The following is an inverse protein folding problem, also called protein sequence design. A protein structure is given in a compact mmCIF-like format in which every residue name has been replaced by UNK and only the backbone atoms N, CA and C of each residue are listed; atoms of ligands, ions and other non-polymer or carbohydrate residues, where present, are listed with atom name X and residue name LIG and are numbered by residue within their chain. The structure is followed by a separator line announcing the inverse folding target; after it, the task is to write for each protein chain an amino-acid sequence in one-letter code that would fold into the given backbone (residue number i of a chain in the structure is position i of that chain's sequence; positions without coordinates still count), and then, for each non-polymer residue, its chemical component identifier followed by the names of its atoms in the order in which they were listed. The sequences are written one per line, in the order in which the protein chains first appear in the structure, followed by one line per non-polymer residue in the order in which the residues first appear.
data_IF_595563814136
#
_entry.id   IF_595563814136
#
_cell.length_a   1.000
_cell.length_b   1.000
_cell.length_c   1.000
_cell.angle_alpha   90.00
_cell.angle_beta   90.00
_cell.angle_gamma   90.00
#
_symmetry.space_group_name_H-M   'P 1'
#
loop_
_entity.id
_entity.type
_entity.pdbx_description
1 polymer ?
#
# COMPACT_ATOMS: atom_id res chain seq x y z
N UNK A 1 17.06 13.04 -0.10
CA UNK A 1 17.98 13.29 -0.85
C UNK A 1 19.38 13.37 -0.36
N UNK A 2 20.04 14.07 0.33
CA UNK A 2 21.28 14.38 1.17
C UNK A 2 21.95 12.74 1.74
N UNK A 3 20.57 12.27 2.59
CA UNK A 3 20.85 11.15 3.49
C UNK A 3 21.12 10.14 2.71
N UNK A 4 20.34 9.40 1.74
CA UNK A 4 20.99 8.92 0.43
C UNK A 4 21.82 9.25 -0.50
N UNK A 5 22.34 9.86 -1.03
CA UNK A 5 23.74 10.51 -1.33
C UNK A 5 24.62 9.69 -0.40
N UNK A 6 24.83 10.19 1.22
CA UNK A 6 25.92 9.95 1.83
C UNK A 6 25.75 7.89 2.09
N UNK A 7 24.64 7.62 2.16
CA UNK A 7 24.67 6.43 2.09
C UNK A 7 25.02 5.41 0.86
N UNK A 8 25.18 6.11 -0.16
CA UNK A 8 25.41 5.36 -2.16
C UNK A 8 26.75 5.46 -1.51
N UNK A 9 27.28 6.79 -1.13
CA UNK A 9 28.60 6.95 -1.45
C UNK A 9 29.85 6.62 -0.17
N UNK A 10 29.22 5.71 1.15
CA UNK A 10 29.61 4.79 2.01
C UNK A 10 29.81 3.54 1.68
N UNK A 11 28.50 3.33 1.15
CA UNK A 11 28.04 1.50 1.00
C UNK A 11 27.94 0.71 -0.53
N UNK A 12 28.02 1.80 -1.53
CA UNK A 12 27.43 1.00 -3.27
C UNK A 12 28.82 0.30 -3.57
N UNK A 13 29.85 0.36 -3.04
CA UNK A 13 31.16 -1.14 -3.13
C UNK A 13 30.57 -2.12 -2.60
N UNK A 14 29.87 -2.23 -1.34
CA UNK A 14 29.46 -3.20 -0.37
C UNK A 14 27.98 -3.93 -0.56
N UNK A 15 27.18 -2.95 -1.28
CA UNK A 15 25.55 -3.25 -1.09
C UNK A 15 25.00 -2.47 -2.80
N UNK A 16 24.78 -3.39 -3.61
CA UNK A 16 24.64 -3.35 -5.44
C UNK A 16 22.99 -3.34 -5.49
N UNK A 17 21.88 -3.50 -4.40
CA UNK A 17 20.94 -3.72 -4.10
C UNK A 17 20.36 -2.82 -3.11
N UNK A 18 19.09 -1.84 -3.60
CA UNK A 18 18.77 -0.64 -2.84
C UNK A 18 17.01 -0.60 -2.62
N UNK A 19 16.49 -0.74 -1.43
CA UNK A 19 15.60 -0.28 -1.29
C UNK A 19 14.93 1.17 -1.39
N UNK A 20 14.08 2.23 -1.58
CA UNK A 20 14.06 3.32 -1.07
C UNK A 20 12.49 3.61 0.21
N UNK A 21 11.69 3.39 -0.04
CA UNK A 21 10.61 3.25 0.71
C UNK A 21 10.00 2.14 1.00
N UNK A 22 10.30 1.38 2.24
CA UNK A 22 9.30 0.32 2.12
C UNK A 22 7.75 0.47 2.43
N UNK A 23 6.75 -0.16 2.15
CA UNK A 23 5.34 -0.17 2.51
C UNK A 23 5.20 0.78 2.11
N UNK A 24 5.04 2.11 1.15
CA UNK A 24 4.79 3.19 1.14
C UNK A 24 3.23 3.35 1.04
N UNK A 25 2.32 2.25 0.67
CA UNK A 25 0.86 2.38 0.88
C UNK A 25 0.47 2.23 2.49
N UNK A 26 1.05 1.49 3.36
CA UNK A 26 0.49 1.77 4.82
C UNK A 26 0.45 3.13 5.11
N UNK A 27 0.91 4.08 4.80
CA UNK A 27 1.03 5.27 5.15
C UNK A 27 -0.69 5.89 4.85
N UNK A 28 -1.19 5.43 4.00
CA UNK A 28 -2.63 5.75 3.61
C UNK A 28 -3.45 4.42 4.25
N UNK A 29 -3.10 3.56 4.24
CA UNK A 29 -4.16 2.68 5.12
C UNK A 29 -3.97 1.98 6.46
N UNK A 30 -2.76 2.60 6.84
CA UNK A 30 -2.24 2.15 8.51
C UNK A 30 -1.44 3.36 8.89
N UNK A 31 -2.16 4.32 8.85
CA UNK A 31 -1.27 6.31 9.22
C UNK A 31 -0.72 5.57 11.08
N UNK A 32 -1.87 5.46 11.72
CA UNK A 32 -1.40 4.85 13.34
C UNK A 32 -0.30 3.94 13.13
N UNK A 33 0.37 3.16 12.42
CA UNK A 33 1.25 1.91 12.34
C UNK A 33 2.72 3.10 12.16
N UNK A 34 2.95 3.97 11.16
CA UNK A 34 3.67 5.01 11.01
C UNK A 34 3.54 5.99 12.43
N UNK A 35 4.52 5.65 13.26
CA UNK A 35 5.11 5.94 14.44
C UNK A 35 4.99 7.76 14.35
N UNK A 36 3.62 7.69 14.98
CA UNK A 36 3.62 9.73 14.98
C UNK A 36 3.85 9.82 17.01
N UNK A 37 4.47 11.08 16.94
CA UNK A 37 5.63 11.34 17.95
C UNK A 37 4.35 11.72 18.91
N UNK A 38 4.66 11.69 20.53
CA UNK A 38 3.53 11.25 20.99
C UNK A 38 2.50 12.23 21.67
N UNK A 39 3.25 13.55 21.05
CA UNK A 39 2.85 14.69 21.80
C UNK A 39 1.79 15.18 20.02
N UNK A 40 1.69 14.59 18.93
CA UNK A 40 0.63 14.66 18.20
C UNK A 40 -0.01 14.08 17.35
N UNK A 41 -1.40 14.14 17.12
CA UNK A 41 -2.18 13.95 16.50
C UNK A 41 -1.90 13.30 15.05
N UNK A 42 -2.78 12.33 14.77
CA UNK A 42 -2.49 12.12 13.58
C UNK A 42 -2.89 12.37 12.41
N UNK A 43 -2.43 12.66 11.07
CA UNK A 43 -2.63 13.76 10.32
C UNK A 43 -3.68 13.29 9.80
N UNK A 44 -4.92 14.04 9.00
CA UNK A 44 -6.73 13.91 8.55
C UNK A 44 -5.41 13.34 7.11
N UNK A 45 -7.18 12.48 6.50
CA UNK A 45 -6.56 11.71 5.36
C UNK A 45 -6.29 12.40 4.39
N UNK A 46 -6.81 13.97 3.71
CA UNK A 46 -6.16 14.85 3.02
C UNK A 46 -4.27 15.30 3.19
N UNK A 47 -4.17 15.47 4.18
CA UNK A 47 -2.96 15.34 4.90
C UNK A 47 -2.24 14.53 4.54
N UNK A 48 -2.34 13.38 4.75
CA UNK A 48 -1.82 12.25 4.23
C UNK A 48 -1.54 11.63 3.17
N UNK A 49 -2.92 11.62 2.11
CA UNK A 49 -2.25 11.88 0.42
C UNK A 49 -1.43 12.74 0.17
N UNK A 50 -1.23 14.44 0.57
CA UNK A 50 -0.04 15.06 0.62
C UNK A 50 0.93 14.78 0.86
N UNK A 51 1.54 13.97 2.16
CA UNK A 51 2.71 13.85 2.24
C UNK A 51 2.75 12.58 1.66
N UNK A 52 1.94 11.85 1.59
CA UNK A 52 2.43 10.48 0.23
C UNK A 52 2.54 11.01 -1.29
N UNK A 53 2.29 12.06 -1.40
CA UNK A 53 2.57 12.69 -2.84
C UNK A 53 3.69 13.16 -2.49
N UNK A 54 4.48 14.04 -1.55
CA UNK A 54 5.64 14.07 -1.36
C UNK A 54 6.48 13.54 -1.20
N UNK A 55 6.05 12.28 -0.61
CA UNK A 55 7.21 10.90 -0.77
C UNK A 55 7.51 10.28 -1.74
N UNK A 56 6.42 10.21 -2.88
CA UNK A 56 6.75 9.86 -4.11
C UNK A 56 7.66 10.47 -4.59
N UNK A 57 7.62 11.83 -5.11
CA UNK A 57 8.54 12.93 -5.44
C UNK A 57 10.05 12.59 -5.14
N UNK A 58 9.84 12.29 -3.56
CA UNK A 58 11.45 12.51 -2.91
C UNK A 58 11.96 10.87 -3.49
N UNK A 59 10.97 10.05 -3.68
CA UNK A 59 11.21 8.90 -4.58
C UNK A 59 11.61 8.73 -5.75
N UNK A 60 11.32 9.37 -6.26
CA UNK A 60 11.21 9.75 -8.18
C UNK A 60 12.90 10.33 -8.01
N UNK A 61 13.13 11.53 -7.20
CA UNK A 61 14.84 12.10 -7.41
C UNK A 61 15.30 11.14 -6.97
N UNK A 62 15.53 10.29 -6.04
CA UNK A 62 16.63 9.11 -5.23
C UNK A 62 17.07 8.12 -6.88
N UNK A 63 16.04 7.52 -6.80
CA UNK A 63 15.66 6.99 -8.52
C UNK A 63 16.68 7.62 -9.33
N UNK A 64 16.38 8.21 -9.81
CA UNK A 64 16.76 9.75 -10.77
C UNK A 64 18.63 10.29 -10.00
N UNK A 65 18.64 10.31 -8.79
CA UNK A 65 20.11 10.29 -8.28
C UNK A 65 20.87 9.66 -8.15
N UNK A 66 20.43 8.23 -8.09
CA UNK A 66 21.28 6.91 -8.18
C UNK A 66 21.40 6.42 -9.52
N UNK A 67 20.60 6.46 -10.65
CA UNK A 67 21.10 6.24 -12.01
C UNK A 67 22.06 7.26 -12.54
N UNK A 68 22.12 8.67 -11.99
CA UNK A 68 22.84 9.52 -12.77
C UNK A 68 24.31 9.51 -11.88
N UNK A 69 24.36 9.44 -10.82
CA UNK A 69 25.82 9.07 -9.78
C UNK A 69 26.39 8.10 -9.23
N UNK A 70 25.06 6.82 -9.60
CA UNK A 70 26.00 5.74 -8.68
C UNK A 70 25.37 4.54 -9.94
N UNK A 71 26.18 4.25 -11.23
CA UNK A 71 24.86 3.72 -12.05
C UNK A 71 25.42 2.01 -12.09
N UNK A 72 26.12 1.72 -11.03
CA UNK A 72 26.43 0.47 -10.58
C UNK A 72 24.69 -0.40 -10.22
N UNK A 73 24.22 0.66 -9.18
CA UNK A 73 23.76 0.23 -8.02
C UNK A 73 22.33 -0.31 -9.06
N UNK A 74 21.51 -0.86 -8.10
CA UNK A 74 19.83 -0.86 -8.28
C UNK A 74 19.26 -0.68 -7.48
N UNK A 75 18.22 -0.02 -7.81
CA UNK A 75 17.25 0.43 -7.12
C UNK A 75 15.42 0.36 -7.08
N UNK A 76 14.91 0.35 -6.20
CA UNK A 76 13.54 0.20 -6.48
C UNK A 76 12.64 0.42 -5.08
N UNK A 77 11.48 0.22 -5.36
CA UNK A 77 10.63 0.50 -4.31
C UNK A 77 9.94 -0.61 -3.53
N UNK A 78 9.69 -1.06 -2.20
CA UNK A 78 8.85 -2.20 -1.82
C UNK A 78 7.40 -1.91 -1.60
N UNK A 79 6.74 -2.49 -1.96
CA UNK A 79 5.18 -2.40 -1.41
C UNK A 79 4.70 -3.16 -0.90
N UNK A 80 3.95 -2.99 -0.06
CA UNK A 80 3.12 -4.09 0.41
C UNK A 80 2.01 -4.72 -0.57
N UNK A 81 1.54 -6.04 -1.40
CA UNK A 81 0.49 -6.10 -1.91
C UNK A 81 -0.73 -7.41 -0.98
N UNK A 82 -1.26 -7.69 -1.77
CA UNK A 82 -1.74 -8.42 -1.69
C UNK A 82 -2.73 -9.28 -2.40
N UNK A 83 -2.97 -10.12 -2.92
CA UNK A 83 -3.89 -10.77 -4.22
C UNK A 83 -5.24 -10.70 -3.77
N UNK A 84 -6.47 -10.29 -4.47
CA UNK A 84 -7.56 -10.23 -3.87
C UNK A 84 -8.37 -11.10 -4.93
N UNK A 85 -9.63 -11.87 -3.94
CA UNK A 85 -10.56 -12.83 -4.36
C UNK A 85 -11.61 -11.78 -4.75
N UNK A 86 -12.47 -12.09 -5.58
CA UNK A 86 -14.28 -11.46 -6.07
C UNK A 86 -14.83 -12.78 -4.65
N UNK A 87 -15.27 -12.26 -4.22
CA UNK A 87 -16.43 -13.44 -3.35
C UNK A 87 -17.68 -13.93 -4.33
N UNK A 88 -17.59 -14.02 -4.98
CA UNK A 88 -18.88 -14.58 -6.61
C UNK A 88 -18.43 -13.97 -7.95
N UNK A 89 -18.95 -14.14 -8.88
CA UNK A 89 -18.79 -14.17 -10.01
C UNK A 89 -19.81 -12.84 -11.07
N UNK A 90 -20.14 -12.38 -9.61
CA UNK A 90 -21.15 -11.00 -9.66
C UNK A 90 -20.41 -10.09 -10.21
N UNK A 91 -21.07 -9.52 -11.39
CA UNK A 91 -20.07 -8.21 -11.86
C UNK A 91 -19.94 -7.20 -10.61
N UNK A 92 -20.35 -6.92 -10.04
CA UNK A 92 -20.35 -6.20 -8.77
C UNK A 92 -19.15 -6.61 -7.49
N UNK A 93 -18.50 -8.04 -7.28
CA UNK A 93 -17.81 -8.15 -6.64
C UNK A 93 -16.54 -8.58 -7.37
N UNK A 94 -16.88 -8.54 -8.70
CA UNK A 94 -15.44 -8.10 -9.54
C UNK A 94 -14.85 -6.85 -9.82
N UNK A 95 -16.11 -5.85 -9.81
CA UNK A 95 -15.65 -4.51 -9.81
C UNK A 95 -15.19 -3.84 -8.67
N UNK A 96 -15.87 -4.28 -7.31
CA UNK A 96 -15.59 -4.20 -6.48
C UNK A 96 -13.71 -4.56 -5.69
N UNK A 97 -13.42 -6.10 -6.33
CA UNK A 97 -12.21 -6.52 -6.07
C UNK A 97 -11.34 -5.80 -7.04
N UNK A 98 -11.28 -5.40 -8.42
CA UNK A 98 -10.58 -4.68 -8.89
C UNK A 98 -10.53 -3.07 -7.96
N UNK A 99 -11.44 -2.48 -7.76
CA UNK A 99 -11.15 -1.36 -7.30
C UNK A 99 -10.00 -1.55 -5.93
N UNK A 100 -10.60 -2.65 -4.98
CA UNK A 100 -9.56 -2.83 -4.08
C UNK A 100 -8.64 -2.86 -4.33
N UNK A 101 -8.21 -3.68 -5.49
CA UNK A 101 -6.46 -3.81 -5.62
C UNK A 101 -5.69 -2.58 -6.15
N UNK A 102 -6.99 -2.01 -7.08
CA UNK A 102 -6.16 -0.52 -7.39
C UNK A 102 -5.83 0.38 -6.47
N UNK A 103 -6.44 0.53 -5.46
CA UNK A 103 -6.84 1.74 -4.55
C UNK A 103 -5.62 1.34 -3.62
N UNK A 104 -5.47 -0.15 -2.86
CA UNK A 104 -4.55 -0.47 -2.32
C UNK A 104 -2.93 -0.51 -2.58
N UNK A 105 -3.22 -1.06 -4.15
CA UNK A 105 -1.73 -1.61 -4.25
C UNK A 105 -1.52 -1.35 -5.42
N UNK A 106 -1.77 -0.67 -6.45
CA UNK A 106 -1.73 -0.58 -8.46
C UNK A 106 -1.07 0.95 -8.30
N UNK A 107 -2.36 1.40 -7.84
CA UNK A 107 -2.35 2.88 -7.49
C UNK A 107 -0.80 3.85 -6.95
N UNK A 108 -0.57 3.21 -6.29
CA UNK A 108 0.89 3.39 -5.63
C UNK A 108 1.98 3.09 -6.27
N UNK A 109 2.11 1.79 -6.88
CA UNK A 109 3.09 1.37 -7.40
C UNK A 109 3.12 1.78 -9.24
N UNK A 110 2.27 2.48 -9.53
CA UNK A 110 1.55 3.01 -11.09
C UNK A 110 2.19 4.77 -10.71
N UNK A 111 2.49 5.31 -9.43
CA UNK A 111 3.43 6.49 -9.37
C UNK A 111 4.50 6.09 -9.24
N UNK A 112 4.81 4.99 -8.80
CA UNK A 112 6.89 4.57 -8.44
C UNK A 112 7.16 4.25 -9.77
N UNK A 113 6.77 3.68 -10.74
CA UNK A 113 7.04 2.46 -11.72
C UNK A 113 6.80 3.44 -13.33
N UNK A 114 5.88 4.17 -13.07
CA UNK A 114 5.11 5.00 -14.67
C UNK A 114 5.09 6.50 -14.14
N UNK A 115 5.48 7.12 -13.29
CA UNK A 115 5.17 8.85 -13.10
C UNK A 115 4.35 9.00 -12.82
N UNK A 116 3.32 8.25 -12.89
CA UNK A 116 1.98 8.89 -13.09
C UNK A 116 0.69 8.31 -12.48
N UNK A 117 -0.58 8.97 -11.64
CA UNK A 117 -1.28 8.59 -10.83
C UNK A 117 -2.19 7.89 -11.91
N UNK A 118 -2.70 6.98 -10.72
CA UNK A 118 -3.93 5.95 -11.53
C UNK A 118 -5.37 6.34 -11.85
N UNK A 119 -5.41 6.84 -13.09
CA UNK A 119 -6.78 7.71 -12.92
C UNK A 119 -7.95 7.30 -12.59
N UNK A 120 -8.20 5.46 -11.68
CA UNK A 120 -9.62 5.13 -10.87
C UNK A 120 -9.00 6.26 -9.53
N UNK A 121 -7.91 5.41 -9.23
CA UNK A 121 -7.72 6.31 -7.79
C UNK A 121 -8.09 8.10 -7.81
N UNK A 122 -7.14 8.81 -8.90
CA UNK A 122 -7.00 9.95 -8.78
C UNK A 122 -8.66 10.25 -9.15
N UNK A 123 -9.12 9.61 -9.44
CA UNK A 123 -11.06 10.02 -9.20
C UNK A 123 -11.66 9.68 -7.94
N UNK A 124 -10.86 8.99 -7.68
CA UNK A 124 -11.42 8.56 -5.82
C UNK A 124 -11.18 9.31 -4.97
N UNK A 125 -10.12 9.77 -5.45
CA UNK A 125 -9.22 10.99 -4.90
C UNK A 125 -10.00 12.25 -4.63
N UNK A 126 -10.37 12.53 -6.03
CA UNK A 126 -11.07 13.65 -6.24
C UNK A 126 -12.66 13.94 -5.85
N UNK A 127 -13.27 13.06 -5.50
CA UNK A 127 -14.76 12.61 -5.61
C UNK A 127 -14.48 12.98 -3.92
N UNK A 128 -13.47 12.19 -3.27
CA UNK A 128 -13.60 12.41 -1.56
C UNK A 128 -12.80 13.40 -1.07
N UNK A 129 -12.17 14.79 -2.45
CA UNK A 129 -11.69 15.78 -1.72
C UNK A 129 -10.02 15.55 -1.45
N UNK A 130 -9.65 14.36 -1.25
CA UNK A 130 -8.26 13.88 -1.08
C UNK A 130 -7.20 13.95 -1.66
N UNK A 131 -7.74 14.55 -3.17
CA UNK A 131 -6.56 14.73 -4.28
C UNK A 131 -5.74 15.63 -3.44
N UNK A 132 -3.60 15.25 -3.87
CA UNK A 132 -3.38 15.97 -3.25
C UNK A 132 -2.90 17.15 -4.06
N UNK A 133 -2.71 18.26 -3.69
CA UNK A 133 -2.20 19.60 -4.70
C UNK A 133 -1.05 19.49 -5.54
N UNK A 134 -0.76 19.26 -6.79
CA UNK A 134 0.33 19.59 -7.42
C UNK A 134 0.91 20.56 -8.01
N UNK A 135 1.88 20.71 -8.05
CA UNK A 135 3.11 21.75 -8.64
C UNK A 135 3.40 21.49 -10.29
N UNK A 136 3.57 22.43 -11.01
CA UNK A 136 3.70 22.27 -12.31
C UNK A 136 5.08 21.35 -12.64
N UNK A 137 6.00 21.43 -11.52
CA UNK A 137 7.29 20.36 -11.88
C UNK A 137 6.84 18.54 -11.37
N UNK A 138 5.96 18.37 -10.77
CA UNK A 138 5.47 17.43 -9.54
C UNK A 138 5.51 16.19 -10.93
N UNK A 139 4.97 16.60 -12.18
CA UNK A 139 4.50 15.73 -12.77
C UNK A 139 6.08 15.27 -13.89
N UNK A 140 6.70 16.15 -14.00
CA UNK A 140 8.19 16.17 -14.57
C UNK A 140 9.13 15.28 -13.44
N UNK A 141 9.29 15.53 -11.84
CA UNK A 141 9.84 14.96 -11.21
C UNK A 141 9.40 13.19 -11.17
N UNK A 142 7.98 12.79 -11.31
CA UNK A 142 7.53 11.45 -10.89
C UNK A 142 7.96 10.81 -12.41
N UNK A 143 8.25 11.64 -13.61
CA UNK A 143 8.79 10.85 -14.45
C UNK A 143 10.03 10.47 -15.15
N UNK A 144 11.15 10.93 -13.85
CA UNK A 144 12.11 10.62 -13.84
C UNK A 144 12.44 10.13 -13.19
N UNK A 145 11.99 8.89 -12.10
CA UNK A 145 11.74 8.33 -11.48
C UNK A 145 11.28 7.11 -12.19
N UNK A 146 12.47 6.12 -12.24
CA UNK A 146 12.16 4.59 -12.95
C UNK A 146 12.88 3.54 -12.51
N UNK A 147 12.56 2.56 -11.58
CA UNK A 147 13.40 1.89 -10.56
C UNK A 147 12.98 0.60 -11.37
N UNK A 148 14.89 -0.09 -10.77
CA UNK A 148 15.52 -1.51 -11.25
C UNK A 148 14.86 -2.58 -11.06
N UNK A 149 13.55 -2.76 -9.81
CA UNK A 149 13.02 -3.72 -10.08
C UNK A 149 11.91 -3.19 -8.70
N UNK A 150 10.97 -4.22 -8.80
CA UNK A 150 9.74 -4.02 -7.66
C UNK A 150 9.89 -4.96 -6.46
N UNK A 151 10.68 -4.53 -5.16
CA UNK A 151 10.05 -5.22 -3.93
C UNK A 151 8.91 -5.77 -3.70
N UNK A 152 8.19 -6.78 -3.28
CA UNK A 152 7.35 -7.07 -2.81
C UNK A 152 7.22 -7.83 -1.68
N UNK A 153 6.43 -6.90 -0.15
CA UNK A 153 5.86 -7.39 0.62
C UNK A 153 4.59 -8.19 0.87
N UNK A 154 4.66 -9.41 0.86
CA UNK A 154 3.21 -10.76 0.33
C UNK A 154 3.43 -11.57 1.84
N UNK A 155 1.78 -11.35 2.41
CA UNK A 155 1.96 -12.20 3.41
C UNK A 155 0.49 -13.04 3.64
N UNK A 156 -0.78 -12.66 2.62
CA UNK A 156 -2.00 -13.30 2.54
C UNK A 156 -2.57 -12.77 1.68
N UNK A 157 -4.01 -13.32 1.29
CA UNK A 157 -5.15 -13.46 0.11
C UNK A 157 -5.70 -12.31 0.90
N UNK A 158 -6.56 -11.75 0.27
CA UNK A 158 -8.08 -11.24 0.86
C UNK A 158 -9.28 -12.09 0.02
N UNK A 159 -9.96 -11.95 0.26
CA UNK A 159 -11.62 -11.79 -0.29
C UNK A 159 -12.17 -10.95 -0.32
N UNK A 160 -13.02 -10.11 -1.21
CA UNK A 160 -13.61 -8.79 -1.49
C UNK A 160 -15.04 -8.89 -1.97
N UNK A 161 -16.04 -8.74 -1.54
CA UNK A 161 -17.24 -8.27 -2.73
C UNK A 161 -17.87 -6.71 -2.85
N UNK A 162 -18.79 -6.35 -3.31
CA UNK A 162 -19.91 -5.24 -3.30
C UNK A 162 -20.00 -4.76 -1.68
N UNK A 163 -19.87 -3.53 -1.58
CA UNK A 163 -19.95 -2.31 -0.38
C UNK A 163 -21.89 -2.93 -0.60
N UNK A 164 -22.36 -3.05 0.83
CA UNK A 164 -23.71 -2.71 1.26
C UNK A 164 -24.39 -1.70 1.07
N UNK A 165 -23.31 -0.59 1.42
CA UNK A 165 -24.19 0.84 1.33
C UNK A 165 -24.93 0.89 2.34
N UNK A 166 -24.90 0.41 3.49
CA UNK A 166 -25.66 0.56 4.85
C UNK A 166 -24.86 0.80 6.28
N UNK A 167 -23.93 1.20 5.45
CA UNK A 167 -23.00 1.50 6.56
C UNK A 167 -22.13 0.50 7.76
N UNK A 168 -21.85 -0.94 6.70
CA UNK A 168 -22.04 -2.07 7.54
C UNK A 168 -20.33 -2.47 7.09
N UNK A 169 -19.61 -1.78 6.14
CA UNK A 169 -18.79 -2.43 5.21
C UNK A 169 -17.64 -2.06 5.69
N UNK A 170 -17.15 -1.15 7.15
CA UNK A 170 -16.20 -0.71 7.62
C UNK A 170 -16.15 -1.49 8.70
N UNK A 171 -16.40 -3.00 8.69
CA UNK A 171 -15.78 -3.71 10.19
C UNK A 171 -14.06 -4.39 10.25
N UNK A 172 -13.21 -3.89 11.58
CA UNK A 172 -12.18 -3.94 11.34
C UNK A 172 -12.05 -5.50 11.68
N UNK A 173 -11.60 -6.75 10.67
CA UNK A 173 -10.95 -7.66 10.86
C UNK A 173 -9.88 -7.81 12.20
N UNK A 174 -9.66 -8.35 13.18
CA UNK A 174 -8.50 -8.47 14.09
C UNK A 174 -7.07 -9.56 13.36
N UNK A 175 -6.09 -9.19 13.30
CA UNK A 175 -5.46 -9.53 12.34
C UNK A 175 -4.13 -8.92 12.60
N UNK A 176 -3.02 -8.72 11.88
CA UNK A 176 -1.73 -8.42 11.77
C UNK A 176 -1.99 -7.51 10.70
N UNK A 177 -0.87 -6.61 10.30
CA UNK A 177 -0.85 -5.12 9.31
C UNK A 177 -1.49 -4.94 8.36
N UNK A 178 -2.52 -6.21 7.40
CA UNK A 178 -3.68 -6.22 6.69
C UNK A 178 -4.80 -6.45 7.73
N UNK A 179 -5.24 -4.85 8.20
CA UNK A 179 -6.79 -4.51 8.75
C UNK A 179 -7.39 -4.69 7.56
N UNK A 180 -8.00 -5.38 7.35
CA UNK A 180 -9.21 -5.57 6.27
C UNK A 180 -9.97 -4.62 6.39
N UNK A 181 -10.23 -3.15 6.48
CA UNK A 181 -11.10 -2.44 6.33
C UNK A 181 -11.47 -2.53 5.32
N UNK A 182 -13.33 -2.23 5.07
CA UNK A 182 -13.99 -1.99 3.51
C UNK A 182 -14.18 -0.01 3.12
N UNK A 183 -14.53 0.21 2.22
CA UNK A 183 -14.35 1.23 2.00
C UNK A 183 -16.26 1.68 1.80
N UNK A 184 -16.56 2.30 2.42
CA UNK A 184 -18.19 2.54 1.98
C UNK A 184 -18.35 3.06 0.70
N UNK A 185 -19.77 2.44 -0.04
CA UNK A 185 -19.59 2.31 -1.72
C UNK A 185 -18.96 2.30 -2.86
N UNK A 186 -17.79 1.58 -2.00
CA UNK A 186 -17.03 0.64 -2.94
C UNK A 186 -16.18 -0.26 -2.75
N UNK A 187 -15.87 -0.81 -1.84
CA UNK A 187 -16.24 -2.40 -1.52
C UNK A 187 -16.51 -2.61 -0.05
N UNK A 188 -16.32 -4.17 0.48
CA UNK A 188 -16.35 -4.82 1.36
C UNK A 188 -15.78 -6.29 1.74
N UNK A 189 -14.84 -6.80 2.50
CA UNK A 189 -14.45 -7.79 3.07
C UNK A 189 -15.33 -8.65 3.35
N UNK A 190 -15.06 -10.06 2.75
CA UNK A 190 -15.53 -11.36 2.47
C UNK A 190 -14.49 -12.00 3.36
N UNK A 191 -15.69 -13.55 3.57
CA UNK A 191 -15.28 -15.09 4.21
C UNK A 191 -14.78 -15.50 2.20
N UNK A 192 -14.02 -16.45 2.51
CA UNK A 192 -14.25 -17.10 1.38
C UNK A 192 -13.65 -18.95 2.35
N UNK A 193 -14.64 -19.43 2.23
CA UNK A 193 -14.41 -21.15 2.95
C UNK A 193 -14.00 -21.94 2.48
N UNK A 194 -13.64 -21.59 0.59
CA UNK A 194 -12.10 -22.40 -0.26
C UNK A 194 -10.87 -22.21 -0.20
N UNK A 195 -10.68 -20.89 0.52
CA UNK A 195 -9.48 -20.76 1.23
C UNK A 195 -8.75 -21.01 2.64
N UNK A 196 -7.82 -21.70 2.81
CA UNK A 196 -7.38 -22.10 4.01
C UNK A 196 -6.71 -21.29 4.56
N UNK A 197 -7.03 -21.07 5.98
CA UNK A 197 -6.48 -19.85 7.12
C UNK A 197 -5.35 -20.76 8.18
N UNK A 198 -4.52 -19.79 7.91
CA UNK A 198 -3.13 -20.37 8.69
C UNK A 198 -3.30 -20.71 9.87
N UNK A 199 -3.06 -21.97 11.05
CA UNK A 199 -3.56 -21.87 11.99
C UNK A 199 -2.73 -21.24 13.00
N UNK A 200 -1.86 -20.18 12.62
CA UNK A 200 -0.68 -19.20 13.17
C UNK A 200 -1.75 -17.99 13.63
N UNK A 201 -3.13 -18.21 14.38
CA UNK A 201 -3.62 -16.92 15.23
C UNK A 201 -2.57 -16.45 16.41
N UNK A 202 -2.03 -16.14 16.31
CA UNK A 202 -1.27 -15.39 17.42
C UNK A 202 -2.57 -13.96 18.20
N UNK A 203 -2.63 -14.70 18.69
CA UNK A 203 -4.18 -14.07 19.86
C UNK A 203 -5.53 -14.81 19.36
N UNK A 204 -6.00 -16.00 20.64
CA UNK A 204 -7.32 -16.49 20.55
C UNK A 204 -7.47 -17.93 21.01
N UNK A 205 -6.78 -18.25 22.35
CA UNK A 205 -7.18 -19.63 22.77
C UNK A 205 -8.48 -19.32 22.97
N UNK A 206 -9.03 -19.52 21.87
CA UNK A 206 -10.52 -20.29 22.57
C UNK A 206 -10.53 -22.28 23.39
N UNK A 207 -10.12 -21.88 24.32
CA UNK A 207 -10.80 -23.28 25.59
C UNK A 207 -11.30 -24.08 24.35
N UNK A 208 -11.55 -25.39 23.71
CA UNK A 208 -12.29 -26.38 23.08
C UNK A 208 -11.24 -27.52 23.95
N UNK A 209 -11.86 -28.23 24.70
CA UNK A 209 -11.52 -29.44 25.39
C UNK A 209 -11.23 -30.66 23.89
N UNK A 210 -9.90 -30.97 23.89
CA UNK A 210 -9.89 -32.55 23.21
C UNK A 210 -10.81 -33.48 23.45
N UNK A 211 -11.48 -33.95 22.47
CA UNK A 211 -12.40 -35.42 22.70
C UNK A 211 -11.36 -36.31 23.19
N UNK A 212 -11.78 -36.86 24.27
CA UNK A 212 -11.34 -38.18 24.79
C UNK A 212 -11.33 -39.38 24.06
N UNK A 213 -10.16 -40.17 23.33
CA UNK A 213 -10.06 -40.88 22.76
C UNK A 213 -10.94 -42.66 23.92
N UNK A 214 -11.63 -42.69 23.17
CA UNK A 214 -11.94 -44.15 23.43
C UNK A 214 -11.60 -45.46 22.65
#
# INVERSE_FOLDING_TARGET
MRYARLLFSEFAAKVPLWLTINEQNTMILHPGAIGVPADRELPDKKALYQQNHHMMLAQAQIFALCHREFPGLRIGPAINTTSMYAESCKPEDAIAAHNWETLRCWSFLDVAAHGRYNALAWAYMQDRGLAPELQPEDALILQQGRPDFIAINYYSTATIAASRGDGGDVAPRAGDQQIMLGEEGVYRPAENPWVGKNPLRLGGRSGGAAPDAA
#
